data_IF_919308963493
#
_entry.id   IF_919308963493
#
_cell.length_a   1.000
_cell.length_b   1.000
_cell.length_c   1.000
_cell.angle_alpha   90.00
_cell.angle_beta   90.00
_cell.angle_gamma   90.00
#
_symmetry.space_group_name_H-M   'P 1'
#
loop_
_entity.id
_entity.type
_entity.pdbx_description
1 polymer ?
#
# COMPACT_ATOMS: atom_id res chain seq x y z
N UNK A 1 -2.65 -0.26 -17.14
CA UNK A 1 -2.37 -0.12 -15.75
C UNK A 1 -3.56 0.26 -14.77
N UNK A 2 -3.64 -0.69 -13.39
CA UNK A 2 -4.74 -0.47 -12.44
C UNK A 2 -4.53 1.08 -11.65
N UNK A 3 -5.47 1.52 -11.94
CA UNK A 3 -5.34 3.22 -11.75
C UNK A 3 -4.58 3.83 -10.52
N UNK A 4 -3.86 4.89 -10.17
CA UNK A 4 -3.48 5.14 -8.88
C UNK A 4 -4.27 5.59 -7.69
N UNK A 5 -5.92 5.98 -7.97
CA UNK A 5 -7.28 5.56 -7.61
C UNK A 5 -7.42 4.26 -6.79
N UNK A 6 -7.38 3.07 -7.49
CA UNK A 6 -7.25 2.08 -7.14
C UNK A 6 -6.42 1.82 -5.69
N UNK A 7 -5.23 1.83 -6.03
CA UNK A 7 -3.85 1.65 -4.93
C UNK A 7 -4.43 2.44 -3.90
N UNK A 8 -4.95 3.69 -4.01
CA UNK A 8 -5.74 4.73 -2.56
C UNK A 8 -6.80 4.14 -1.72
N UNK A 9 -7.83 3.20 -2.73
CA UNK A 9 -8.70 3.09 -2.03
C UNK A 9 -8.26 1.21 -1.74
N UNK A 10 -7.71 0.84 -1.60
CA UNK A 10 -6.45 -0.21 -1.11
C UNK A 10 -6.53 0.27 0.27
N UNK A 11 -5.33 0.96 0.05
CA UNK A 11 -4.63 1.16 1.33
C UNK A 11 -6.02 2.06 2.67
N UNK A 12 -6.96 2.85 2.08
CA UNK A 12 -7.92 3.01 3.04
C UNK A 12 -8.39 1.93 3.83
N UNK A 13 -9.07 0.46 2.98
CA UNK A 13 -9.51 -0.59 3.66
C UNK A 13 -8.62 -1.05 3.70
N UNK A 14 -7.13 -1.28 4.28
CA UNK A 14 -6.15 -1.75 4.80
C UNK A 14 -6.23 -1.33 5.94
N UNK A 15 -6.26 -0.07 6.14
CA UNK A 15 -6.62 0.66 7.46
C UNK A 15 -7.72 0.51 8.29
N UNK A 16 -8.42 0.62 7.20
CA UNK A 16 -10.01 0.30 8.29
C UNK A 16 -9.88 -0.96 8.86
N UNK A 17 -9.71 -2.10 8.15
CA UNK A 17 -9.54 -3.45 8.42
C UNK A 17 -8.23 -3.48 9.56
N UNK A 18 -7.55 -3.27 9.57
CA UNK A 18 -6.37 -3.13 10.81
C UNK A 18 -7.38 -2.18 12.17
N UNK A 19 -7.43 -1.12 11.81
CA UNK A 19 -8.09 -0.44 13.17
C UNK A 19 -9.33 -1.69 13.91
N UNK A 20 -10.18 -2.21 12.99
CA UNK A 20 -11.37 -3.37 13.48
C UNK A 20 -10.56 -4.30 14.22
N UNK A 21 -9.41 -4.56 14.18
CA UNK A 21 -8.74 -5.74 14.77
C UNK A 21 -7.97 -4.96 15.83
N UNK A 22 -7.73 -3.62 16.19
CA UNK A 22 -6.86 -3.37 17.29
C UNK A 22 -5.58 -2.95 16.85
N UNK A 23 -5.32 -3.04 15.99
CA UNK A 23 -4.08 -3.07 15.26
C UNK A 23 -3.66 -1.54 14.82
N UNK A 24 -2.59 -0.82 14.78
CA UNK A 24 -1.95 0.05 15.09
C UNK A 24 -1.22 0.86 13.80
N UNK A 25 -0.87 -0.79 12.93
CA UNK A 25 -0.10 -0.69 12.26
C UNK A 25 -0.44 -1.67 10.93
N UNK A 26 -0.40 -1.70 9.28
CA UNK A 26 -0.55 -2.67 8.50
C UNK A 26 0.72 -2.24 6.92
N UNK A 27 0.76 -3.51 6.66
CA UNK A 27 1.68 -3.67 5.16
C UNK A 27 0.81 -4.28 4.37
N UNK A 28 0.62 -3.49 3.13
CA UNK A 28 0.19 -3.39 1.88
C UNK A 28 0.92 -3.77 0.94
N UNK A 29 1.48 -5.36 -0.03
CA UNK A 29 2.41 -5.15 -0.87
C UNK A 29 2.16 -5.18 -1.80
N UNK A 30 2.46 -4.80 -2.91
CA UNK A 30 1.84 -4.49 -4.62
C UNK A 30 2.88 -4.95 -5.06
N UNK A 31 2.48 -5.87 -5.86
CA UNK A 31 2.79 -7.02 -6.97
C UNK A 31 2.39 -6.28 -8.75
N UNK A 32 3.70 -5.74 -8.87
CA UNK A 32 3.62 -5.22 -10.14
C UNK A 32 4.58 -5.75 -11.22
N UNK A 33 4.06 -5.75 -12.33
CA UNK A 33 5.06 -6.57 -13.74
C UNK A 33 5.63 -5.47 -13.86
N UNK A 34 7.26 -4.48 -13.40
CA UNK A 34 7.75 -3.76 -13.62
C UNK A 34 8.96 -3.74 -12.82
N UNK A 35 9.93 -4.27 -13.32
CA UNK A 35 11.66 -3.81 -12.63
C UNK A 35 11.98 -2.67 -12.13
N UNK A 36 11.82 -1.51 -12.73
CA UNK A 36 12.03 -0.37 -12.82
C UNK A 36 11.98 0.03 -11.27
N UNK A 37 12.91 0.02 -10.39
CA UNK A 37 13.14 0.60 -9.35
C UNK A 37 13.08 1.72 -8.86
N UNK A 38 13.30 2.83 -9.91
CA UNK A 38 12.10 4.38 -9.72
C UNK A 38 10.75 4.28 -9.64
N UNK A 39 9.94 3.08 -10.48
CA UNK A 39 8.93 2.91 -10.38
C UNK A 39 8.58 2.90 -9.09
N UNK A 40 9.00 1.27 -8.68
CA UNK A 40 8.33 0.60 -7.59
C UNK A 40 8.77 2.16 -6.33
N UNK A 41 10.17 2.44 -6.18
CA UNK A 41 9.74 3.43 -5.24
C UNK A 41 8.73 4.53 -5.16
N UNK A 42 8.09 5.00 -6.70
CA UNK A 42 7.19 5.68 -6.54
C UNK A 42 5.29 5.23 -5.86
N UNK A 43 5.80 3.91 -6.01
CA UNK A 43 4.23 2.76 -5.84
C UNK A 43 4.49 2.64 -4.27
N UNK A 44 5.68 2.27 -3.75
CA UNK A 44 6.01 2.42 -2.33
C UNK A 44 5.68 3.51 -1.46
N UNK A 45 5.11 3.80 0.02
CA UNK A 45 5.27 4.91 0.60
C UNK A 45 4.29 4.32 1.89
N UNK A 46 4.88 5.33 2.98
CA UNK A 46 4.23 4.92 4.66
C UNK A 46 3.39 6.41 4.69
N UNK A 47 1.88 5.86 4.78
CA UNK A 47 0.59 7.34 5.01
C UNK A 47 0.15 6.53 6.48
N UNK A 48 -0.59 7.73 6.97
CA UNK A 48 -1.27 7.12 8.14
C UNK A 48 -3.37 7.57 7.47
N UNK A 49 -3.99 6.80 8.35
CA UNK A 49 -5.26 6.45 8.39
C UNK A 49 -5.99 6.45 9.33
N UNK A 50 -6.48 7.46 9.75
CA UNK A 50 -7.23 7.02 10.94
C UNK A 50 -6.53 6.51 12.65
N UNK A 51 -5.18 6.98 12.59
CA UNK A 51 -4.67 6.45 13.43
C UNK A 51 -3.78 4.87 13.21
N UNK A 52 -3.98 4.87 11.81
CA UNK A 52 -2.82 3.22 11.72
C UNK A 52 -2.48 3.69 10.70
N UNK A 53 -0.95 3.37 11.12
CA UNK A 53 -0.33 3.68 9.96
C UNK A 53 0.03 2.12 8.72
N UNK A 54 -0.45 2.50 7.77
CA UNK A 54 0.20 1.86 6.01
C UNK A 54 1.32 1.91 5.74
N UNK A 55 2.20 1.29 5.60
CA UNK A 55 3.41 1.16 4.72
C UNK A 55 2.73 0.34 3.20
N UNK A 56 3.16 0.75 2.61
CA UNK A 56 3.06 0.31 0.67
C UNK A 56 4.27 -0.45 0.22
N UNK A 57 4.55 -1.63 0.34
CA UNK A 57 5.68 -1.95 -0.19
C UNK A 57 5.41 -2.81 -1.84
N UNK A 58 5.97 -2.06 -2.68
CA UNK A 58 5.62 -2.49 -4.07
C UNK A 58 6.93 -3.56 -4.63
N UNK A 59 6.69 -4.59 -4.92
CA UNK A 59 7.60 -6.00 -5.45
C UNK A 59 7.05 -6.07 -6.78
N UNK A 60 8.39 -5.54 -7.75
CA UNK A 60 8.13 -6.10 -9.04
C UNK A 60 8.59 -7.40 -9.08
N UNK A 61 7.78 -8.48 -10.51
CA UNK A 61 8.01 -9.54 -10.95
C UNK A 61 7.92 -9.71 -12.59
N UNK A 62 8.57 -10.71 -12.77
CA UNK A 62 8.74 -11.03 -14.45
C UNK A 62 8.02 -12.58 -14.65
#
# INVERSE_FOLDING_TARGET
FRSHAETRYARIQAARYAALLNLNAVTLVLFTPVEDETVLEKLSDLQEFDGVKVTTEAIGWV
#
